data_IF_069231066308
#
_entry.id   IF_069231066308
#
_cell.length_a   1.000
_cell.length_b   1.000
_cell.length_c   1.000
_cell.angle_alpha   90.00
_cell.angle_beta   90.00
_cell.angle_gamma   90.00
#
_symmetry.space_group_name_H-M   'P 1'
#
loop_
_entity.id
_entity.type
_entity.pdbx_description
1 polymer ?
#
# COMPACT_ATOMS: atom_id res chain seq x y z
N UNK A 1 -29.45 15.36 -21.02
CA UNK A 1 -28.76 16.42 -20.24
C UNK A 1 -28.75 15.96 -18.88
N UNK A 2 -27.56 15.16 -18.55
CA UNK A 2 -27.04 14.91 -17.30
C UNK A 2 -26.12 15.94 -16.82
N UNK A 3 -27.04 16.25 -15.69
CA UNK A 3 -25.92 17.42 -14.43
C UNK A 3 -25.18 16.76 -13.75
N UNK A 4 -24.12 16.97 -13.97
CA UNK A 4 -22.34 16.70 -13.34
C UNK A 4 -23.18 17.43 -12.10
N UNK A 5 -23.23 16.39 -11.01
CA UNK A 5 -23.63 17.02 -9.61
C UNK A 5 -22.20 16.76 -9.25
N UNK A 6 -21.70 18.33 -8.61
CA UNK A 6 -20.35 18.36 -8.16
C UNK A 6 -20.93 18.41 -6.58
N UNK A 7 -20.10 17.61 -5.56
CA UNK A 7 -19.98 17.74 -4.52
C UNK A 7 -20.18 19.77 -3.79
N UNK A 8 -20.77 20.09 -3.12
CA UNK A 8 -20.25 21.45 -2.66
C UNK A 8 -19.04 21.80 -1.78
N UNK A 9 -18.01 20.58 -1.61
CA UNK A 9 -16.96 20.74 -1.32
C UNK A 9 -15.90 21.64 -2.35
N UNK A 10 -16.28 21.20 -3.36
CA UNK A 10 -15.55 21.24 -4.31
C UNK A 10 -15.26 22.80 -4.41
N UNK A 11 -16.25 23.20 -4.79
CA UNK A 11 -16.95 24.74 -5.03
C UNK A 11 -15.72 25.90 -4.15
N UNK A 12 -15.91 25.53 -2.37
CA UNK A 12 -15.71 26.13 -1.36
C UNK A 12 -14.04 26.56 -1.08
N UNK A 13 -12.77 25.49 -1.19
CA UNK A 13 -11.75 25.95 -1.24
C UNK A 13 -10.87 26.07 -2.22
N UNK A 14 -11.77 25.86 -4.03
CA UNK A 14 -10.86 26.34 -4.80
C UNK A 14 -11.16 27.17 -5.10
N UNK A 15 -12.14 28.64 -4.40
CA UNK A 15 -12.64 29.85 -4.06
C UNK A 15 -11.21 30.74 -2.78
N UNK A 16 -10.84 30.05 -2.30
CA UNK A 16 -9.77 30.19 -1.10
C UNK A 16 -8.64 30.68 -1.40
N UNK A 17 -8.33 29.76 -2.61
CA UNK A 17 -6.81 30.35 -2.52
C UNK A 17 -6.40 30.84 -4.32
N UNK A 18 -7.79 31.49 -4.84
CA UNK A 18 -7.64 32.52 -6.04
C UNK A 18 -7.95 34.28 -6.12
N UNK A 19 -8.43 34.27 -4.36
CA UNK A 19 -8.83 35.74 -4.29
C UNK A 19 -7.68 36.20 -3.27
N UNK A 20 -6.15 35.65 -3.25
CA UNK A 20 -5.38 36.52 -2.26
C UNK A 20 -4.18 36.39 -2.97
N UNK A 21 -4.12 37.30 -4.10
CA UNK A 21 -3.17 38.18 -4.63
C UNK A 21 -3.71 39.71 -5.66
N UNK A 22 -3.77 40.35 -4.63
CA UNK A 22 -4.05 41.96 -6.06
C UNK A 22 -2.68 42.88 -5.16
N UNK A 23 -1.48 42.78 -6.05
CA UNK A 23 -0.52 44.05 -6.19
C UNK A 23 0.14 44.28 -7.35
N UNK A 24 -0.19 44.64 -8.29
CA UNK A 24 0.47 45.65 -9.53
C UNK A 24 1.96 45.13 -9.77
N UNK A 25 1.89 45.11 -10.85
CA UNK A 25 3.50 45.08 -11.88
C UNK A 25 3.89 46.61 -11.93
N UNK A 26 4.92 47.32 -12.11
CA UNK A 26 5.31 47.19 -14.12
C UNK A 26 6.52 46.71 -14.04
N UNK A 27 7.01 46.55 -15.36
CA UNK A 27 6.68 46.30 -16.96
C UNK A 27 8.11 45.98 -18.19
N UNK A 28 7.80 45.38 -19.42
CA UNK A 28 8.87 45.98 -20.45
C UNK A 28 9.61 45.26 -20.56
N UNK A 29 10.39 44.78 -21.69
CA UNK A 29 10.31 44.85 -23.45
C UNK A 29 11.13 43.49 -23.63
N UNK A 30 10.55 43.10 -25.41
CA UNK A 30 10.84 42.54 -25.88
C UNK A 30 11.77 41.12 -26.13
N UNK A 31 11.39 40.39 -27.62
CA UNK A 31 11.41 40.21 -28.46
C UNK A 31 11.12 38.77 -29.10
N UNK A 32 10.16 38.29 -30.13
CA UNK A 32 10.09 37.28 -30.99
C UNK A 32 11.74 37.31 -32.24
N UNK A 33 11.05 36.23 -32.94
CA UNK A 33 11.00 35.02 -32.87
C UNK A 33 12.62 34.45 -33.94
N UNK A 34 12.04 32.81 -33.97
CA UNK A 34 13.10 32.28 -35.44
C UNK A 34 13.94 31.49 -35.37
N UNK A 35 14.17 30.91 -36.70
CA UNK A 35 14.04 28.98 -35.89
C UNK A 35 15.38 28.47 -36.79
N UNK A 36 15.27 26.82 -37.07
CA UNK A 36 16.05 26.22 -37.65
C UNK A 36 15.86 24.85 -36.81
N UNK A 37 15.42 23.92 -37.41
CA UNK A 37 15.48 22.31 -38.20
C UNK A 37 17.34 21.11 -37.87
N UNK A 38 17.15 19.86 -37.36
CA UNK A 38 17.46 18.48 -37.41
C UNK A 38 18.83 18.95 -38.17
N UNK A 39 19.04 17.90 -37.08
CA UNK A 39 19.73 16.28 -37.94
C UNK A 39 20.49 15.77 -36.83
N UNK A 40 20.34 14.29 -36.51
CA UNK A 40 20.77 13.07 -35.84
C UNK A 40 22.26 12.70 -36.44
N UNK A 41 23.18 12.36 -35.94
CA UNK A 41 24.02 11.58 -35.89
C UNK A 41 25.03 10.82 -34.65
N UNK A 42 24.93 9.69 -35.12
CA UNK A 42 26.16 8.88 -33.70
C UNK A 42 27.18 9.43 -33.62
N UNK A 43 27.61 9.39 -32.99
CA UNK A 43 29.24 8.24 -32.54
C UNK A 43 29.48 8.87 -31.25
N UNK A 44 30.36 7.53 -30.59
CA UNK A 44 31.60 8.09 -29.92
C UNK A 44 31.47 8.37 -28.38
N UNK A 45 31.65 7.36 -27.04
CA UNK A 45 32.49 7.46 -26.45
C UNK A 45 33.14 8.88 -25.78
N UNK A 46 33.32 9.46 -25.10
CA UNK A 46 33.88 10.35 -24.33
C UNK A 46 33.54 10.40 -22.76
N UNK A 47 34.48 10.03 -22.05
CA UNK A 47 34.68 10.50 -20.82
C UNK A 47 34.61 11.50 -20.09
N UNK A 48 33.22 11.96 -19.10
CA UNK A 48 33.26 12.75 -17.96
C UNK A 48 33.52 12.71 -16.85
N UNK A 49 34.23 13.15 -16.07
CA UNK A 49 35.11 13.15 -14.62
C UNK A 49 33.85 13.85 -14.24
N UNK A 50 33.92 13.67 -13.07
CA UNK A 50 33.01 14.10 -11.93
C UNK A 50 32.69 15.96 -11.89
N UNK A 51 30.98 15.92 -11.44
CA UNK A 51 30.83 16.81 -10.60
C UNK A 51 29.44 16.74 -9.63
N UNK A 52 29.70 16.20 -8.45
CA UNK A 52 28.63 16.05 -7.11
C UNK A 52 28.36 16.75 -6.85
N UNK A 53 26.82 17.24 -7.14
CA UNK A 53 26.28 18.86 -6.69
C UNK A 53 24.73 17.48 -5.94
N UNK A 54 25.20 17.03 -4.83
CA UNK A 54 24.00 16.80 -3.32
C UNK A 54 22.23 17.61 -3.90
N UNK A 55 21.59 16.84 -4.27
CA UNK A 55 20.24 17.51 -3.92
C UNK A 55 19.63 16.23 -3.19
N UNK A 56 19.55 16.47 -2.12
CA UNK A 56 18.77 15.81 -1.23
C UNK A 56 16.95 15.62 -1.94
N UNK A 57 16.53 15.03 -2.57
CA UNK A 57 15.57 14.40 -3.04
C UNK A 57 15.27 13.84 -1.51
N UNK A 58 14.25 14.72 -0.43
CA UNK A 58 13.12 14.81 0.19
C UNK A 58 12.07 14.29 -0.61
N UNK A 59 12.18 12.29 -0.52
CA UNK A 59 11.01 12.37 -0.72
C UNK A 59 9.71 12.81 0.43
N UNK A 60 8.57 13.08 -0.23
CA UNK A 60 7.70 13.68 0.56
C UNK A 60 6.70 12.84 1.27
N UNK A 61 6.70 13.00 2.85
CA UNK A 61 6.22 12.24 4.00
C UNK A 61 4.62 11.48 3.24
N UNK A 62 4.59 10.25 3.18
CA UNK A 62 3.38 9.87 2.83
C UNK A 62 2.03 9.41 3.27
N UNK A 63 2.16 10.69 4.41
CA UNK A 63 0.73 11.04 4.90
C UNK A 63 -0.03 12.04 4.32
N UNK A 64 1.11 12.88 3.26
CA UNK A 64 -0.15 13.68 2.12
C UNK A 64 -0.64 12.96 1.52
N UNK A 65 0.20 11.77 0.36
CA UNK A 65 -0.38 11.20 -0.48
C UNK A 65 -2.10 10.46 -0.49
N UNK A 66 -1.51 9.55 0.59
CA UNK A 66 -2.84 9.09 1.30
C UNK A 66 -4.32 9.99 1.23
N UNK A 67 -3.82 10.72 1.87
CA UNK A 67 -4.70 11.84 2.02
C UNK A 67 -5.43 12.37 1.39
N UNK A 68 -4.91 12.90 0.28
CA UNK A 68 -4.99 13.48 -1.08
C UNK A 68 -6.32 12.61 -1.80
N UNK A 69 -5.31 10.94 -1.73
CA UNK A 69 -6.44 9.75 -2.65
C UNK A 69 -8.09 9.76 -1.92
N UNK A 70 -7.79 9.78 -0.80
CA UNK A 70 -9.01 9.56 0.44
C UNK A 70 -9.70 10.94 0.08
N UNK A 71 -8.95 12.05 0.13
CA UNK A 71 -9.88 13.05 0.00
C UNK A 71 -10.73 13.74 -1.51
N UNK A 72 -10.03 12.67 -2.62
CA UNK A 72 -10.58 12.69 -3.94
C UNK A 72 -11.32 11.91 -3.77
N UNK A 73 -11.47 10.66 -3.80
CA UNK A 73 -12.44 9.77 -3.19
C UNK A 73 -13.52 9.75 -2.79
N UNK A 74 -13.13 10.03 -1.26
CA UNK A 74 -14.51 10.86 -0.44
C UNK A 74 -15.17 11.97 -1.19
N UNK A 75 -14.60 13.02 -1.93
CA UNK A 75 -15.59 14.31 -2.68
C UNK A 75 -16.04 13.89 -3.64
N UNK A 76 -15.40 12.76 -4.70
CA UNK A 76 -16.02 12.22 -5.52
C UNK A 76 -17.35 11.19 -5.00
N UNK A 77 -17.43 10.86 -4.01
CA UNK A 77 -18.60 10.29 -3.40
C UNK A 77 -18.39 8.93 -3.86
N UNK A 78 -17.31 8.04 -3.74
CA UNK A 78 -16.50 6.90 -4.57
C UNK A 78 -16.25 5.81 -3.07
N UNK A 79 -16.54 6.40 -1.54
CA UNK A 79 -15.84 5.20 -0.97
C UNK A 79 -17.23 4.04 -0.13
N UNK A 80 -16.73 3.32 -0.77
CA UNK A 80 -17.79 1.57 -0.17
C UNK A 80 -17.81 1.47 0.94
N UNK A 81 -17.89 2.59 2.23
CA UNK A 81 -18.14 2.94 3.26
C UNK A 81 -19.66 4.00 3.19
N UNK A 82 -21.05 3.37 2.83
CA UNK A 82 -21.99 4.36 2.96
C UNK A 82 -22.23 4.63 4.21
N UNK A 83 -21.64 4.86 5.08
CA UNK A 83 -21.28 6.16 6.21
C UNK A 83 -21.88 7.26 5.47
N UNK A 84 -23.00 8.17 6.33
CA UNK A 84 -22.81 9.54 5.94
C UNK A 84 -22.13 10.05 6.76
N UNK A 85 -21.74 11.25 6.43
CA UNK A 85 -20.10 12.32 7.24
C UNK A 85 -21.13 12.36 8.56
N UNK A 86 -22.35 12.23 9.12
CA UNK A 86 -22.48 13.39 10.48
C UNK A 86 -22.67 11.82 10.97
N UNK A 87 -22.59 10.68 10.54
CA UNK A 87 -22.79 9.21 11.31
C UNK A 87 -21.10 8.36 11.51
N UNK A 88 -20.09 9.35 10.22
CA UNK A 88 -18.64 9.12 10.34
C UNK A 88 -18.03 10.17 12.25
N UNK A 89 -18.51 11.05 11.71
CA UNK A 89 -18.20 12.11 12.87
C UNK A 89 -18.84 11.61 14.31
N UNK A 90 -19.80 11.15 14.55
CA UNK A 90 -20.30 10.92 15.63
C UNK A 90 -19.57 9.78 16.05
N UNK A 91 -19.23 8.56 15.38
CA UNK A 91 -18.35 7.26 15.18
C UNK A 91 -16.82 7.97 15.70
N UNK A 92 -16.09 8.83 14.97
CA UNK A 92 -15.26 9.39 15.53
C UNK A 92 -14.80 10.14 16.83
N UNK A 93 -16.34 10.94 17.16
CA UNK A 93 -16.06 11.57 18.81
C UNK A 93 -16.31 10.52 19.99
N UNK A 94 -17.57 9.34 19.81
CA UNK A 94 -17.47 8.10 20.53
C UNK A 94 -15.67 7.50 20.48
N UNK A 95 -15.24 7.61 19.52
CA UNK A 95 -13.80 6.91 19.55
C UNK A 95 -12.57 7.44 20.51
N UNK A 96 -13.17 8.75 20.28
CA UNK A 96 -12.27 9.85 20.96
C UNK A 96 -12.40 9.64 22.25
N UNK A 97 -13.45 9.53 23.07
CA UNK A 97 -14.24 9.25 24.47
C UNK A 97 -13.68 7.78 24.92
N UNK A 98 -13.65 7.27 23.80
CA UNK A 98 -13.80 5.57 24.24
C UNK A 98 -12.30 5.46 24.65
N UNK A 99 -11.26 6.06 24.04
CA UNK A 99 -9.85 5.76 23.96
C UNK A 99 -9.27 6.44 24.88
N UNK A 100 -9.39 7.75 25.40
CA UNK A 100 -9.13 8.81 26.31
C UNK A 100 -8.92 7.72 27.69
N UNK A 101 -10.03 7.10 27.89
CA UNK A 101 -10.03 5.82 29.13
C UNK A 101 -8.56 5.17 29.20
N UNK A 102 -7.61 5.56 29.96
CA UNK A 102 -6.42 4.63 30.06
C UNK A 102 -6.67 3.02 30.10
N UNK A 103 -6.13 2.23 29.67
CA UNK A 103 -6.59 0.85 30.11
C UNK A 103 -5.80 1.24 31.09
N UNK A 104 -5.98 0.06 32.39
CA UNK A 104 -5.76 -0.03 33.85
C UNK A 104 -5.51 1.38 34.35
N UNK A 105 -6.16 2.84 34.05
CA UNK A 105 -7.04 3.36 35.22
C UNK A 105 -7.96 2.84 35.90
N UNK A 106 -7.81 1.97 36.99
CA UNK A 106 -8.85 1.51 38.19
C UNK A 106 -9.98 1.95 38.72
N UNK A 107 -11.33 1.64 38.25
CA UNK A 107 -12.46 1.88 38.60
C UNK A 107 -12.13 3.31 40.11
N UNK A 108 -12.70 4.93 39.68
CA UNK A 108 -12.52 5.62 40.83
C UNK A 108 -12.27 5.16 42.28
N UNK A 109 -11.38 5.58 42.95
CA UNK A 109 -11.57 4.91 44.30
C UNK A 109 -12.98 5.37 45.03
N UNK A 110 -14.14 4.58 44.58
CA UNK A 110 -15.15 4.69 45.48
C UNK A 110 -16.29 3.62 44.82
N UNK A 111 -15.88 3.16 43.51
CA UNK A 111 -16.62 1.89 42.81
C UNK A 111 -16.85 0.77 43.55
N UNK A 112 -17.18 0.45 44.59
CA UNK A 112 -16.79 -0.58 44.91
C UNK A 112 -17.67 -1.84 44.26
N UNK A 113 -16.98 -2.88 44.02
CA UNK A 113 -17.92 -4.25 43.79
C UNK A 113 -18.44 -4.82 44.57
N UNK A 114 -20.22 -5.05 43.92
CA UNK A 114 -20.98 -5.14 44.75
C UNK A 114 -20.61 -6.46 45.79
N UNK A 115 -21.09 -6.18 47.15
CA UNK A 115 -20.53 -7.14 48.21
C UNK A 115 -20.84 -8.49 48.14
N UNK A 116 -19.53 -9.56 47.90
CA UNK A 116 -19.79 -10.43 47.31
C UNK A 116 -19.08 -11.15 46.00
N UNK A 117 -18.70 -10.13 45.31
CA UNK A 117 -18.19 -10.84 43.95
C UNK A 117 -16.34 -10.71 44.41
N UNK A 118 -16.25 -11.31 45.16
CA UNK A 118 -14.92 -11.87 45.17
C UNK A 118 -13.99 -12.20 44.33
N UNK A 119 -12.93 -12.13 43.63
CA UNK A 119 -12.17 -12.41 42.90
C UNK A 119 -11.15 -13.82 43.95
N UNK A 120 -11.03 -15.01 43.28
CA UNK A 120 -10.42 -15.91 43.90
C UNK A 120 -8.77 -15.25 43.78
N UNK A 121 -8.33 -15.62 45.19
CA UNK A 121 -7.06 -15.83 45.37
C UNK A 121 -6.04 -16.04 44.31
N UNK A 122 -5.71 -15.00 43.61
CA UNK A 122 -4.35 -15.44 42.81
C UNK A 122 -5.14 -15.23 41.23
N UNK A 123 -6.00 -14.54 41.07
CA UNK A 123 -6.74 -14.10 39.83
C UNK A 123 -6.42 -12.92 39.26
N UNK A 124 -5.10 -12.97 39.04
CA UNK A 124 -4.66 -11.37 37.88
C UNK A 124 -5.66 -11.44 36.39
N UNK A 125 -6.28 -10.12 36.55
CA UNK A 125 -6.79 -10.22 35.32
C UNK A 125 -5.12 -10.72 34.16
N UNK A 126 -5.36 -10.73 33.24
CA UNK A 126 -4.38 -11.26 32.15
C UNK A 126 -3.69 -9.67 32.13
N UNK A 127 -2.48 -9.45 32.34
CA UNK A 127 -1.56 -8.28 31.72
C UNK A 127 -1.78 -8.43 30.19
N UNK A 128 -3.09 -7.17 29.91
CA UNK A 128 -3.30 -7.11 28.37
C UNK A 128 -4.58 -7.15 28.56
N UNK A 129 -5.16 -5.50 28.86
CA UNK A 129 -6.10 -4.81 28.82
C UNK A 129 -6.91 -4.75 27.94
N UNK A 130 -8.21 -5.59 28.07
CA UNK A 130 -8.85 -6.04 26.89
C UNK A 130 -9.61 -4.52 26.34
N UNK A 131 -9.68 -4.35 25.27
CA UNK A 131 -10.30 -2.81 24.48
C UNK A 131 -11.27 -2.27 25.61
N UNK A 132 -11.74 -1.22 25.58
CA UNK A 132 -12.93 -0.25 26.32
C UNK A 132 -13.95 -1.13 24.98
N UNK A 133 -14.86 -2.33 25.53
CA UNK A 133 -15.61 -2.84 25.08
C UNK A 133 -16.60 -2.39 23.46
N UNK A 134 -16.61 -0.76 24.09
CA UNK A 134 -17.21 0.13 23.22
C UNK A 134 -16.25 0.69 21.89
N UNK A 135 -15.22 0.96 22.31
CA UNK A 135 -14.11 1.03 21.17
C UNK A 135 -13.61 0.35 19.54
N UNK A 136 -13.78 -1.27 20.24
CA UNK A 136 -13.82 -1.75 19.47
C UNK A 136 -15.41 -2.40 18.74
N UNK A 137 -16.48 -1.49 19.39
CA UNK A 137 -17.63 -2.11 18.85
C UNK A 137 -18.03 -1.07 17.85
N UNK A 138 -17.42 0.76 18.29
CA UNK A 138 -17.61 1.59 17.24
C UNK A 138 -16.96 1.59 15.64
N UNK A 139 -15.73 1.03 16.02
CA UNK A 139 -14.91 0.18 14.88
C UNK A 139 -15.19 -0.62 14.24
N UNK A 140 -15.96 -1.85 14.59
CA UNK A 140 -16.96 -2.57 14.09
C UNK A 140 -18.11 -2.31 13.07
N UNK A 141 -18.79 -1.27 13.85
CA UNK A 141 -19.88 -0.19 12.91
C UNK A 141 -19.40 0.49 11.78
N UNK A 142 -17.91 0.67 11.58
CA UNK A 142 -17.37 1.26 10.51
C UNK A 142 -17.22 0.07 9.38
N UNK A 143 -16.52 -1.08 10.19
CA UNK A 143 -16.34 -2.15 9.40
C UNK A 143 -15.53 -3.15 10.47
N UNK A 144 -15.66 -4.45 9.98
CA UNK A 144 -15.69 -5.93 10.82
C UNK A 144 -14.11 -5.74 11.24
N UNK A 145 -13.03 -5.93 10.33
CA UNK A 145 -12.01 -5.96 9.76
C UNK A 145 -10.99 -4.69 10.70
N UNK A 146 -11.70 -4.02 10.95
CA UNK A 146 -11.20 -2.75 12.31
C UNK A 146 -11.02 -3.20 13.55
N UNK A 147 -10.00 -2.96 14.26
CA UNK A 147 -9.67 -3.35 15.56
C UNK A 147 -8.70 -2.01 16.19
N UNK A 148 -8.26 -2.26 17.73
CA UNK A 148 -7.41 -1.74 18.40
C UNK A 148 -7.08 -2.48 18.72
N UNK A 149 -5.48 -1.85 19.84
CA UNK A 149 -4.60 -2.47 20.74
C UNK A 149 -4.36 -1.17 22.12
N UNK A 150 -4.01 -1.53 22.86
CA UNK A 150 -3.03 -0.93 23.66
C UNK A 150 -1.53 -1.30 23.43
N UNK A 151 -0.90 -0.46 23.02
CA UNK A 151 0.48 -0.60 23.07
C UNK A 151 1.24 -0.22 24.32
N UNK A 152 2.17 -1.26 25.02
CA UNK A 152 2.68 -0.31 26.09
C UNK A 152 3.68 0.64 25.91
N UNK A 153 4.38 1.72 26.67
CA UNK A 153 5.37 2.55 26.48
C UNK A 153 6.53 1.48 26.22
N UNK A 154 7.29 1.91 25.79
CA UNK A 154 9.20 0.61 25.43
C UNK A 154 9.85 1.32 26.36
N UNK A 155 9.55 2.72 26.72
CA UNK A 155 10.44 3.24 27.81
C UNK A 155 9.69 4.23 28.72
N UNK A 156 10.18 3.70 30.39
CA UNK A 156 9.68 4.31 31.46
C UNK A 156 9.69 5.92 31.26
N UNK A 157 8.17 6.07 31.11
CA UNK A 157 7.57 7.58 31.16
C UNK A 157 6.93 7.97 30.17
N UNK A 158 6.99 7.50 28.43
CA UNK A 158 6.22 7.80 27.75
C UNK A 158 4.98 6.97 28.24
N UNK A 159 3.76 7.74 27.74
CA UNK A 159 2.30 7.57 27.37
C UNK A 159 2.30 6.47 26.63
N UNK A 160 1.50 5.51 26.78
CA UNK A 160 1.26 3.68 25.74
C UNK A 160 0.22 4.89 24.61
N UNK A 161 0.01 4.11 23.38
CA UNK A 161 -0.55 4.36 22.78
C UNK A 161 -1.52 3.51 21.81
N UNK A 162 -2.74 3.86 21.35
CA UNK A 162 -3.94 3.17 21.13
C UNK A 162 -2.77 3.08 19.50
N UNK A 163 -2.92 1.49 19.17
CA UNK A 163 -3.09 1.01 18.08
C UNK A 163 -4.16 0.35 16.86
N UNK A 164 -3.88 1.62 15.88
CA UNK A 164 -5.56 0.83 15.42
C UNK A 164 -5.40 0.15 14.18
N UNK A 165 -5.86 -1.26 13.81
CA UNK A 165 -5.21 -2.35 13.39
C UNK A 165 -6.40 -2.55 11.95
N UNK A 166 -5.92 -2.69 10.81
CA UNK A 166 -7.14 -4.24 9.54
C UNK A 166 -6.32 -5.08 10.03
N UNK A 167 -7.46 -6.38 10.27
CA UNK A 167 -6.96 -7.68 10.08
C UNK A 167 -7.15 -8.46 8.98
N UNK A 168 -6.04 -7.86 8.12
CA UNK A 168 -5.67 -8.20 6.69
C UNK A 168 -5.85 -7.53 6.13
N UNK A 169 -7.15 -6.66 6.06
CA UNK A 169 -7.51 -6.05 5.08
C UNK A 169 -7.10 -4.60 4.91
N UNK A 170 -6.01 -4.91 3.88
CA UNK A 170 -4.83 -3.65 3.39
C UNK A 170 -5.80 -2.52 2.98
N UNK A 171 -6.81 -2.47 2.34
CA UNK A 171 -7.44 -1.75 1.21
C UNK A 171 -7.96 -0.65 2.75
N UNK A 172 -7.99 -0.83 3.98
CA UNK A 172 -8.54 0.13 5.23
C UNK A 172 -7.09 0.89 5.06
N UNK A 173 -6.47 0.93 4.58
CA UNK A 173 -5.66 1.47 5.61
C UNK A 173 -5.48 3.71 5.18
N UNK A 174 -5.88 3.33 4.33
CA UNK A 174 -6.23 4.62 4.33
C UNK A 174 -7.31 5.57 5.16
N UNK A 175 -8.40 4.14 5.46
CA UNK A 175 -9.37 4.57 6.36
C UNK A 175 -8.63 4.92 8.04
N UNK A 176 -8.01 4.01 8.35
CA UNK A 176 -7.05 3.76 9.58
C UNK A 176 -6.01 4.89 9.64
N UNK A 177 -5.68 5.54 8.13
CA UNK A 177 -4.40 6.85 8.30
C UNK A 177 -5.66 8.19 9.04
N UNK A 178 -7.01 8.01 8.09
CA UNK A 178 -7.54 9.27 8.51
C UNK A 178 -8.03 9.28 9.81
N UNK A 179 -9.03 8.39 10.64
CA UNK A 179 -9.04 7.89 11.29
C UNK A 179 -7.83 7.89 13.02
N UNK A 180 -6.88 7.75 12.70
CA UNK A 180 -5.48 7.72 13.39
C UNK A 180 -5.46 9.72 13.20
N UNK A 181 -5.20 10.34 12.58
CA UNK A 181 -5.43 11.90 12.16
C UNK A 181 -6.69 12.90 12.84
N UNK A 182 -7.82 11.85 12.92
CA UNK A 182 -8.85 12.72 13.58
C UNK A 182 -9.00 12.74 14.89
N UNK A 183 -8.37 11.47 15.30
CA UNK A 183 -8.63 11.19 16.77
C UNK A 183 -7.16 11.92 17.33
N UNK A 184 -6.04 11.96 16.62
CA UNK A 184 -4.99 12.91 17.16
C UNK A 184 -5.60 14.21 17.24
N UNK A 185 -5.95 14.84 16.69
CA UNK A 185 -6.49 16.65 16.83
C UNK A 185 -7.59 16.41 17.95
N UNK A 186 -8.36 15.67 18.38
CA UNK A 186 -8.85 15.19 19.72
C UNK A 186 -8.15 14.82 21.25
N UNK A 187 -6.91 14.98 21.04
CA UNK A 187 -5.72 14.56 21.67
C UNK A 187 -5.62 13.16 22.17
N UNK A 188 -6.11 12.51 21.60
CA UNK A 188 -5.84 10.90 21.58
C UNK A 188 -4.58 10.16 20.98
N UNK A 189 -3.81 9.93 21.61
CA UNK A 189 -2.23 9.25 21.10
C UNK A 189 -2.69 7.92 20.86
N UNK A 190 -2.79 7.79 19.26
CA UNK A 190 -3.16 6.71 18.44
C UNK A 190 -1.85 6.83 17.60
N UNK A 191 -1.40 5.22 17.08
CA UNK A 191 -0.68 4.83 15.55
C UNK A 191 -1.67 4.46 14.76
N UNK A 192 -1.62 4.99 13.21
CA UNK A 192 -1.61 3.98 12.63
C UNK A 192 -0.83 2.65 12.43
N UNK A 193 -1.91 1.69 12.56
CA UNK A 193 -0.89 0.08 12.78
C UNK A 193 0.06 0.01 13.63
N UNK A 194 0.32 -1.50 13.46
CA UNK A 194 1.10 -1.66 14.61
C UNK A 194 2.75 -1.20 13.83
N UNK A 195 3.47 -0.72 14.94
CA UNK A 195 4.87 -0.23 14.73
C UNK A 195 5.97 -1.30 14.76
N UNK A 196 7.46 -1.02 14.40
CA UNK A 196 8.48 -2.12 14.56
C UNK A 196 8.15 -2.59 16.37
N UNK A 197 8.62 -3.16 16.46
CA UNK A 197 8.31 -3.82 17.99
C UNK A 197 9.74 -4.38 18.47
N UNK A 198 10.47 -4.07 19.57
CA UNK A 198 11.64 -4.72 19.45
C UNK A 198 11.47 -6.36 19.80
N UNK A 199 12.87 -7.16 19.78
CA UNK A 199 12.67 -9.09 19.28
C UNK A 199 12.23 -9.25 20.14
N UNK A 200 12.16 -8.80 22.52
CA UNK A 200 11.43 -9.58 23.15
C UNK A 200 10.09 -9.38 23.10
N UNK A 201 9.87 -8.39 23.18
CA UNK A 201 8.34 -7.97 22.68
C UNK A 201 7.38 -9.07 21.96
N UNK A 202 8.51 -8.59 20.59
CA UNK A 202 7.54 -9.74 19.51
C UNK A 202 7.89 -11.18 19.90
N UNK A 203 8.41 -11.65 20.39
CA UNK A 203 9.16 -12.98 21.01
C UNK A 203 8.04 -13.50 22.29
N UNK A 204 7.43 -12.39 23.63
CA UNK A 204 6.64 -12.76 24.29
C UNK A 204 5.41 -13.13 23.43
N UNK A 205 5.23 -12.01 22.50
CA UNK A 205 3.55 -12.44 22.10
C UNK A 205 3.39 -13.42 21.36
N UNK A 206 4.48 -13.81 20.57
CA UNK A 206 4.46 -15.26 19.62
C UNK A 206 4.25 -16.12 20.37
N UNK A 207 5.21 -16.15 21.66
CA UNK A 207 5.06 -17.16 22.99
C UNK A 207 3.42 -17.47 23.50
N UNK A 208 3.04 -16.34 23.85
CA UNK A 208 1.45 -16.25 24.49
C UNK A 208 0.51 -16.96 23.28
N UNK A 209 0.97 -16.46 21.84
CA UNK A 209 -0.04 -17.03 21.07
C UNK A 209 0.42 -18.44 20.78
N UNK A 210 1.62 -18.81 20.59
CA UNK A 210 1.90 -20.96 20.64
C UNK A 210 1.42 -21.47 21.75
N UNK A 211 1.32 -20.98 22.73
CA UNK A 211 1.43 -21.41 24.12
C UNK A 211 2.40 -22.10 24.53
N UNK A 212 3.44 -21.93 23.79
CA UNK A 212 5.35 -22.71 24.28
C UNK A 212 6.04 -21.41 23.63
N UNK A 213 7.64 -22.07 24.91
CA UNK A 213 8.73 -21.13 24.15
C UNK A 213 8.99 -20.92 22.60
N UNK A 214 8.71 -19.91 22.16
CA UNK A 214 9.38 -19.93 20.67
C UNK A 214 10.62 -19.28 20.75
N UNK A 215 11.45 -19.10 21.61
CA UNK A 215 12.94 -18.32 21.06
C UNK A 215 13.79 -19.42 20.36
N UNK A 216 13.45 -20.71 20.64
CA UNK A 216 14.40 -21.56 19.79
C UNK A 216 13.83 -21.53 18.18
N UNK A 217 13.24 -20.61 17.48
CA UNK A 217 12.55 -20.73 16.14
C UNK A 217 13.96 -20.04 15.51
N UNK A 218 13.98 -20.67 14.26
CA UNK A 218 15.05 -20.24 13.52
C UNK A 218 14.31 -19.66 12.23
N UNK A 219 15.00 -18.53 11.28
CA UNK A 219 13.95 -18.56 10.24
C UNK A 219 15.16 -18.13 8.77
N UNK A 220 14.36 -18.26 7.59
CA UNK A 220 15.06 -18.35 6.46
C UNK A 220 14.45 -16.92 5.91
N UNK A 221 14.78 -16.14 5.25
CA UNK A 221 14.19 -15.09 4.59
C UNK A 221 14.78 -15.54 2.63
N UNK A 222 13.71 -15.47 1.94
CA UNK A 222 14.52 -15.25 0.69
C UNK A 222 13.18 -14.53 -0.43
N UNK A 223 13.92 -14.17 -1.34
CA UNK A 223 13.21 -13.70 -2.42
C UNK A 223 12.35 -14.77 -2.87
N UNK A 224 11.03 -14.32 -3.63
CA UNK A 224 10.36 -14.75 -4.62
C UNK A 224 9.78 -13.60 -5.56
N UNK A 225 8.86 -14.43 -6.28
CA UNK A 225 7.82 -13.09 -7.46
C UNK A 225 7.66 -12.04 -6.86
N UNK A 226 7.61 -10.49 -7.60
CA UNK A 226 7.15 -9.65 -7.54
C UNK A 226 8.63 -8.84 -7.12
N UNK A 227 9.05 -9.15 -6.28
CA UNK A 227 10.44 -9.11 -5.13
C UNK A 227 9.43 -8.97 -4.11
N UNK A 228 9.01 -10.28 -3.65
CA UNK A 228 8.05 -10.41 -2.10
C UNK A 228 9.36 -10.82 -1.83
N UNK A 229 9.23 -10.94 -0.19
CA UNK A 229 9.81 -12.23 0.61
C UNK A 229 8.94 -13.23 1.02
N UNK A 230 9.66 -14.55 1.05
CA UNK A 230 9.41 -15.36 1.35
C UNK A 230 9.85 -15.59 3.09
N UNK A 231 9.28 -15.53 4.20
CA UNK A 231 9.48 -16.10 5.24
C UNK A 231 9.02 -17.71 6.19
N UNK A 232 10.35 -18.52 5.86
CA UNK A 232 10.09 -19.74 6.86
C UNK A 232 10.71 -19.85 7.87
N UNK A 233 9.75 -20.04 8.79
CA UNK A 233 9.95 -20.72 10.38
C UNK A 233 10.09 -22.06 10.56
N UNK A 234 11.26 -21.92 10.85
CA UNK A 234 11.86 -23.69 11.75
C UNK A 234 11.62 -23.40 13.22
N UNK A 235 10.15 -23.72 13.60
CA UNK A 235 9.74 -24.02 14.93
C UNK A 235 9.82 -25.23 15.77
N UNK A 236 10.46 -25.42 16.65
CA UNK A 236 10.42 -26.96 17.55
C UNK A 236 9.12 -27.32 17.57
N UNK A 237 9.36 -28.23 17.49
CA UNK A 237 7.87 -29.48 18.09
C UNK A 237 6.80 -28.85 17.17
N UNK A 238 6.73 -28.40 16.20
CA UNK A 238 5.78 -27.91 15.06
C UNK A 238 5.49 -28.88 13.88
N UNK A 239 4.90 -29.65 13.59
CA UNK A 239 4.15 -30.90 12.75
C UNK A 239 3.87 -30.69 11.10
N UNK A 240 4.48 -29.02 10.91
CA UNK A 240 4.41 -29.11 9.55
C UNK A 240 3.61 -28.23 9.11
N UNK A 241 3.04 -27.71 7.82
CA UNK A 241 2.28 -27.05 7.29
C UNK A 241 1.01 -27.07 7.90
N UNK A 242 0.95 -27.76 8.73
CA UNK A 242 -0.37 -28.01 9.18
C UNK A 242 -1.07 -27.70 10.43
N UNK A 243 0.02 -26.82 11.21
CA UNK A 243 0.33 -26.72 12.75
C UNK A 243 -0.21 -24.70 12.67
N UNK A 244 -1.22 -24.76 12.56
CA UNK A 244 -2.54 -23.32 12.70
C UNK A 244 -1.41 -22.81 13.57
N UNK A 245 -1.94 -22.85 14.84
CA UNK A 245 -1.11 -22.09 15.98
C UNK A 245 0.53 -21.89 15.89
N UNK A 246 1.34 -22.39 15.12
CA UNK A 246 2.65 -22.40 14.53
C UNK A 246 2.63 -21.15 13.91
N UNK A 247 1.77 -21.31 13.02
CA UNK A 247 1.79 -20.27 11.53
C UNK A 247 1.58 -19.44 12.45
N UNK A 248 0.17 -18.77 13.02
CA UNK A 248 -0.31 -17.68 13.66
C UNK A 248 0.71 -17.08 14.51
N UNK A 249 1.66 -18.43 15.48
CA UNK A 249 2.42 -17.18 16.05
C UNK A 249 3.66 -16.92 15.21
N UNK A 250 4.40 -17.44 14.05
CA UNK A 250 5.37 -16.79 13.63
C UNK A 250 4.47 -15.47 12.53
N UNK A 251 3.43 -15.74 12.49
CA UNK A 251 2.68 -14.15 11.72
C UNK A 251 3.02 -12.94 12.82
N UNK A 252 2.10 -13.43 14.08
CA UNK A 252 2.33 -12.67 15.44
C UNK A 252 3.64 -11.99 15.28
N UNK A 253 4.62 -12.85 15.13
CA UNK A 253 6.48 -12.30 15.22
C UNK A 253 6.34 -11.68 14.13
N UNK A 254 6.04 -11.78 12.97
CA UNK A 254 7.07 -11.20 11.68
C UNK A 254 6.03 -10.16 11.94
N UNK A 255 4.89 -10.01 12.30
CA UNK A 255 4.05 -8.43 12.17
C UNK A 255 4.58 -7.56 13.17
N UNK A 256 4.89 -8.30 14.24
CA UNK A 256 5.45 -7.55 15.48
C UNK A 256 7.06 -7.09 15.13
N UNK A 257 7.69 -7.79 14.72
CA UNK A 257 9.38 -6.88 14.32
C UNK A 257 9.48 -6.14 13.37
N UNK A 258 8.37 -6.71 12.31
CA UNK A 258 8.53 -5.82 10.62
C UNK A 258 7.85 -4.80 10.76
N UNK A 259 7.01 -4.55 11.59
CA UNK A 259 5.55 -3.63 11.78
C UNK A 259 4.48 -4.10 10.71
N UNK A 260 3.70 -3.63 10.73
CA UNK A 260 2.40 -4.04 10.06
C UNK A 260 2.79 -3.47 8.32
N UNK A 261 2.78 -2.53 7.86
CA UNK A 261 3.30 -1.62 6.74
C UNK A 261 4.69 -2.26 6.35
N UNK A 262 5.46 -2.76 7.09
CA UNK A 262 6.74 -3.51 6.33
C UNK A 262 6.45 -4.85 5.73
N UNK A 263 5.43 -5.44 6.60
CA UNK A 263 5.39 -6.95 6.51
C UNK A 263 4.30 -6.72 5.05
N UNK A 264 3.23 -6.23 5.38
CA UNK A 264 2.32 -6.34 3.73
C UNK A 264 2.72 -5.64 2.45
N UNK A 265 3.89 -4.55 3.05
CA UNK A 265 4.32 -4.07 1.27
C UNK A 265 5.75 -5.22 0.98
N UNK A 266 6.16 -5.79 1.42
CA UNK A 266 7.70 -6.76 1.38
C UNK A 266 7.38 -8.05 1.54
N UNK A 267 6.37 -8.92 2.74
CA UNK A 267 6.03 -10.08 2.87
C UNK A 267 5.06 -10.33 2.07
N UNK A 268 5.39 -11.71 1.12
CA UNK A 268 4.56 -12.67 0.41
C UNK A 268 3.84 -13.84 0.73
N UNK A 269 4.87 -14.61 1.37
CA UNK A 269 4.23 -15.28 2.72
C UNK A 269 5.27 -15.99 3.89
N UNK A 270 4.44 -16.41 4.53
CA UNK A 270 4.87 -16.65 6.17
C UNK A 270 4.52 -18.41 6.07
N UNK A 271 5.64 -19.22 6.18
CA UNK A 271 5.49 -20.46 6.45
C UNK A 271 6.23 -21.26 7.33
N UNK A 272 5.59 -22.06 8.15
CA UNK A 272 6.07 -22.83 9.19
C UNK A 272 6.88 -24.13 9.15
N UNK A 273 7.80 -24.60 9.20
CA UNK A 273 8.67 -26.14 9.18
C UNK A 273 8.83 -26.99 10.73
N UNK A 274 9.29 -27.98 10.50
CA UNK A 274 9.38 -28.54 11.70
C UNK A 274 11.29 -28.31 11.92
N UNK A 275 11.73 -27.78 13.59
CA UNK A 275 13.15 -27.83 13.29
C UNK A 275 13.78 -28.41 13.00
N UNK A 276 14.79 -28.94 12.06
CA UNK A 276 15.37 -29.92 12.47
C UNK A 276 16.09 -30.41 13.66
N UNK A 277 15.74 -31.93 14.24
CA UNK A 277 16.54 -32.25 15.36
C UNK A 277 17.82 -32.54 15.83
N UNK A 278 18.38 -32.02 16.27
CA UNK A 278 19.94 -31.68 16.45
C UNK A 278 20.28 -33.52 17.02
N UNK A 279 19.91 -34.08 16.35
CA UNK A 279 20.46 -35.80 16.67
C UNK A 279 20.86 -35.89 15.64
N UNK A 280 22.66 -36.84 16.18
CA UNK A 280 23.83 -37.48 15.23
C UNK A 280 23.74 -37.97 14.32
N UNK A 281 21.97 -38.49 13.70
CA UNK A 281 21.61 -39.35 12.76
C UNK A 281 21.23 -38.15 11.89
N UNK A 282 21.98 -37.48 10.67
CA UNK A 282 22.36 -37.04 9.48
C UNK A 282 21.59 -38.14 8.53
N UNK A 283 20.46 -37.92 8.80
CA UNK A 283 19.45 -38.72 7.48
C UNK A 283 20.31 -37.54 6.14
N UNK A 284 20.40 -38.62 5.03
CA UNK A 284 20.70 -37.45 3.72
C UNK A 284 19.47 -37.31 3.45
N UNK A 285 19.17 -36.02 3.75
CA UNK A 285 17.80 -35.00 3.08
C UNK A 285 18.09 -34.95 2.01
N UNK A 286 17.93 -35.92 0.75
CA UNK A 286 18.31 -35.35 -0.94
C UNK A 286 17.32 -34.47 -1.54
N UNK A 287 16.56 -33.57 -0.65
CA UNK A 287 16.01 -32.23 -1.48
C UNK A 287 16.69 -31.12 -0.31
N UNK A 288 17.42 -30.70 -0.95
CA UNK A 288 17.65 -29.30 -1.24
C UNK A 288 18.97 -28.78 -0.59
N UNK A 289 20.33 -28.12 -1.01
CA UNK A 289 21.02 -27.59 -0.30
C UNK A 289 20.70 -26.54 1.40
N UNK A 290 20.88 -26.92 2.18
CA UNK A 290 20.15 -26.41 3.69
C UNK A 290 20.56 -24.55 3.55
N UNK A 291 19.21 -24.27 2.95
CA UNK A 291 19.47 -23.33 3.06
C UNK A 291 19.53 -22.68 4.62
N UNK A 292 20.82 -21.70 4.59
CA UNK A 292 21.02 -21.14 6.32
C UNK A 292 19.89 -20.54 6.69
N UNK A 293 19.41 -21.23 7.75
CA UNK A 293 18.73 -20.73 8.83
C UNK A 293 19.57 -19.94 10.16
N UNK A 294 18.76 -18.46 10.03
CA UNK A 294 19.62 -17.70 10.68
C UNK A 294 18.52 -17.77 12.10
N UNK A 295 19.21 -17.01 13.34
CA UNK A 295 18.35 -16.63 14.51
C UNK A 295 17.30 -15.65 14.08
N UNK A 296 16.21 -16.23 15.07
CA UNK A 296 14.64 -15.24 14.85
C UNK A 296 15.39 -13.81 15.55
N UNK A 297 15.97 -13.70 16.11
CA UNK A 297 16.45 -11.75 16.64
C UNK A 297 16.66 -11.29 15.25
N UNK A 298 17.23 -12.00 14.30
CA UNK A 298 17.84 -11.20 12.90
C UNK A 298 17.35 -11.02 12.15
N UNK A 299 15.90 -11.41 12.24
CA UNK A 299 15.02 -11.27 11.17
C UNK A 299 14.95 -9.63 10.44
N UNK A 300 14.90 -8.95 11.56
CA UNK A 300 14.75 -7.44 11.11
C UNK A 300 15.39 -6.52 10.77
N UNK A 301 16.52 -7.23 10.73
CA UNK A 301 17.91 -7.10 10.29
C UNK A 301 18.06 -7.71 8.89
N UNK A 302 17.89 -9.19 8.50
CA UNK A 302 18.22 -9.44 7.43
C UNK A 302 16.44 -8.80 6.31
N UNK A 303 15.58 -8.58 6.48
CA UNK A 303 14.37 -7.92 6.07
C UNK A 303 14.63 -6.42 5.73
N UNK A 304 15.76 -6.16 6.37
CA UNK A 304 15.99 -4.69 6.38
C UNK A 304 17.36 -4.91 4.76
N UNK A 305 17.84 -5.39 4.94
CA UNK A 305 19.10 -5.80 4.64
C UNK A 305 18.42 -6.01 2.99
N UNK A 306 18.06 -6.89 2.99
CA UNK A 306 16.99 -7.69 1.59
C UNK A 306 16.35 -6.69 0.92
N UNK A 307 15.64 -5.73 1.49
CA UNK A 307 14.95 -4.43 1.01
C UNK A 307 16.05 -3.49 0.63
N UNK A 308 17.00 -3.06 1.04
CA UNK A 308 18.70 -2.21 0.61
C UNK A 308 18.99 -2.67 -0.57
N UNK A 309 19.26 -4.11 -0.65
CA UNK A 309 19.57 -4.34 -1.71
C UNK A 309 18.76 -4.74 -2.62
N UNK A 310 17.63 -4.83 -2.56
CA UNK A 310 16.88 -4.39 -4.14
C UNK A 310 16.46 -2.84 -4.25
N UNK A 311 16.93 -2.39 -3.44
CA UNK A 311 16.42 -0.81 -3.61
C UNK A 311 17.50 -0.52 -4.44
N UNK A 312 18.74 -0.73 -4.25
CA UNK A 312 20.26 -0.60 -4.74
C UNK A 312 20.11 -0.99 -5.98
N UNK A 313 19.68 -1.92 -6.22
CA UNK A 313 19.79 -2.74 -7.80
C UNK A 313 18.42 -2.49 -8.69
N UNK A 314 17.80 -1.35 -8.35
CA UNK A 314 16.59 -0.82 -8.77
C UNK A 314 17.01 0.66 -9.77
N UNK A 315 16.59 0.72 -11.20
CA UNK A 315 17.17 2.28 -11.71
C UNK A 315 16.91 3.42 -10.95
N UNK A 316 18.26 4.28 -11.01
CA UNK A 316 18.35 5.56 -10.55
C UNK A 316 17.37 6.22 -10.98
N UNK A 317 16.88 6.23 -12.14
CA UNK A 317 16.04 7.23 -12.83
C UNK A 317 15.02 6.81 -13.29
N UNK A 318 13.64 7.71 -13.04
CA UNK A 318 12.29 7.36 -13.79
C UNK A 318 12.53 6.32 -14.47
N UNK A 319 11.60 5.55 -15.05
CA UNK A 319 11.16 4.84 -16.10
C UNK A 319 10.94 5.69 -17.43
N UNK A 320 10.68 6.53 -17.37
CA UNK A 320 10.03 7.43 -18.38
C UNK A 320 11.49 8.00 -18.77
N UNK A 321 12.65 7.91 -18.18
CA UNK A 321 13.79 8.13 -18.51
C UNK A 321 14.97 7.14 -18.70
N UNK A 322 14.49 5.87 -18.48
CA UNK A 322 15.15 4.87 -18.71
C UNK A 322 15.70 4.54 -20.39
N UNK A 323 17.11 4.54 -20.63
CA UNK A 323 16.84 4.25 -22.09
C UNK A 323 16.71 2.42 -23.05
N UNK A 324 16.22 2.06 -21.98
CA UNK A 324 15.48 0.07 -22.16
C UNK A 324 14.40 0.71 -23.27
N UNK A 325 14.60 0.20 -24.01
CA UNK A 325 13.55 0.21 -25.28
C UNK A 325 12.97 -0.96 -25.13
N UNK A 326 13.05 -1.76 -24.32
CA UNK A 326 12.93 -3.33 -23.89
C UNK A 326 11.08 -3.53 -24.01
N UNK A 327 10.44 -4.14 -24.96
CA UNK A 327 9.00 -4.25 -24.43
C UNK A 327 9.21 -5.79 -24.37
N UNK A 328 7.96 -6.41 -23.25
CA UNK A 328 8.09 -7.61 -22.98
C UNK A 328 6.66 -8.13 -23.25
N UNK A 329 6.21 -9.16 -24.36
CA UNK A 329 4.87 -8.63 -24.02
C UNK A 329 4.07 -10.41 -23.79
N UNK A 330 3.42 -10.51 -23.07
CA UNK A 330 2.78 -11.56 -21.83
C UNK A 330 1.29 -11.53 -22.51
N UNK A 331 1.31 -13.49 -22.52
CA UNK A 331 0.05 -13.91 -22.99
C UNK A 331 -0.36 -14.42 -21.59
N UNK A 332 -2.00 -13.44 -21.21
CA UNK A 332 -2.61 -14.23 -19.84
C UNK A 332 -3.86 -14.65 -19.90
N UNK A 333 -4.39 -15.47 -19.39
CA UNK A 333 -5.05 -16.17 -19.48
C UNK A 333 -6.43 -15.71 -18.30
N UNK A 334 -8.01 -14.92 -18.91
CA UNK A 334 -8.47 -14.50 -18.08
C UNK A 334 -9.27 -14.97 -17.35
N UNK A 335 -9.30 -14.09 -15.83
CA UNK A 335 -9.99 -15.05 -14.72
C UNK A 335 -11.54 -15.28 -14.83
N UNK A 336 -11.75 -15.86 -14.61
CA UNK A 336 -13.60 -16.59 -14.66
C UNK A 336 -13.97 -16.19 -12.96
N UNK A 337 -15.41 -15.74 -13.38
CA UNK A 337 -15.97 -15.72 -12.28
C UNK A 337 -16.36 -17.13 -11.76
N UNK A 338 -17.83 -17.23 -10.64
CA UNK A 338 -18.44 -18.08 -10.30
C UNK A 338 -19.32 -18.43 -11.59
N UNK A 339 -19.74 -17.58 -12.55
CA UNK A 339 -20.53 -17.76 -13.46
C UNK A 339 -20.22 -18.00 -14.93
N UNK A 340 -19.03 -18.48 -14.57
CA UNK A 340 -18.43 -18.38 -15.93
C UNK A 340 -18.36 -17.48 -16.75
N UNK A 341 -18.29 -15.85 -16.41
CA UNK A 341 -17.97 -15.06 -16.86
C UNK A 341 -16.84 -14.18 -16.57
N UNK A 342 -16.31 -13.66 -17.07
CA UNK A 342 -14.91 -13.20 -17.08
C UNK A 342 -15.02 -11.78 -15.83
N UNK A 343 -14.02 -12.28 -14.55
CA UNK A 343 -14.21 -11.13 -14.19
C UNK A 343 -13.45 -9.86 -14.55
N UNK A 344 -14.03 -8.73 -13.92
CA UNK A 344 -13.91 -7.56 -14.55
C UNK A 344 -13.84 -6.55 -13.27
N UNK A 345 -13.14 -7.21 -12.21
CA UNK A 345 -12.58 -5.81 -11.03
C UNK A 345 -11.33 -5.61 -11.52
N UNK A 346 -11.05 -5.92 -11.70
CA UNK A 346 -9.31 -5.27 -12.59
C UNK A 346 -8.78 -5.24 -13.81
N UNK A 347 -6.95 -6.10 -13.73
CA UNK A 347 -7.52 -6.05 -15.45
C UNK A 347 -7.76 -8.18 -15.36
N UNK A 348 -8.49 -8.65 -15.12
CA UNK A 348 -8.71 -9.96 -14.87
C UNK A 348 -9.02 -10.73 -16.52
N UNK A 349 -9.69 -9.66 -17.11
CA UNK A 349 -10.21 -9.80 -18.44
C UNK A 349 -9.03 -9.91 -19.77
N UNK A 350 -8.10 -9.52 -18.96
CA UNK A 350 -6.79 -9.30 -19.84
C UNK A 350 -6.05 -10.64 -20.78
N UNK A 351 -5.79 -10.95 -22.15
CA UNK A 351 -6.10 -11.68 -22.45
C UNK A 351 -4.34 -11.75 -23.20
N UNK A 352 -3.68 -10.33 -23.32
CA UNK A 352 -2.86 -9.81 -23.97
C UNK A 352 -2.09 -8.51 -23.66
N UNK A 353 -0.90 -8.47 -23.18
CA UNK A 353 0.07 -6.94 -22.61
C UNK A 353 1.21 -6.73 -22.97
N UNK A 354 1.73 -6.31 -23.23
CA UNK A 354 2.93 -5.61 -23.73
C UNK A 354 3.43 -4.57 -22.54
N UNK A 355 4.97 -4.29 -22.19
CA UNK A 355 5.41 -3.81 -20.60
C UNK A 355 6.58 -3.79 -20.87
N UNK A 356 7.39 -2.45 -20.36
CA UNK A 356 8.57 -2.33 -19.83
C UNK A 356 9.02 -2.77 -18.63
N UNK A 357 7.60 -3.29 -17.52
CA UNK A 357 8.08 -3.54 -16.46
C UNK A 357 7.71 -5.25 -16.31
N UNK A 358 7.96 -5.92 -17.11
CA UNK A 358 7.55 -7.72 -16.92
C UNK A 358 7.24 -8.32 -15.47
N UNK A 359 8.13 -7.69 -14.19
CA UNK A 359 7.79 -8.51 -12.94
C UNK A 359 6.95 -7.83 -12.70
N UNK A 360 6.73 -6.44 -12.46
CA UNK A 360 5.27 -5.65 -11.81
C UNK A 360 4.36 -6.11 -12.80
N UNK A 361 4.00 -6.50 -14.21
CA UNK A 361 2.40 -6.52 -14.41
C UNK A 361 2.37 -7.95 -14.25
N UNK A 362 3.16 -9.01 -14.07
CA UNK A 362 2.88 -10.64 -13.99
C UNK A 362 2.29 -10.43 -12.45
N UNK A 363 3.54 -9.94 -11.57
CA UNK A 363 2.92 -10.08 -10.19
C UNK A 363 1.28 -9.46 -10.05
N UNK A 364 1.46 -8.09 -10.54
CA UNK A 364 -0.26 -7.86 -10.61
C UNK A 364 -1.11 -8.68 -11.12
N UNK A 365 -1.10 -9.45 -12.08
CA UNK A 365 -1.93 -10.33 -12.83
C UNK A 365 -2.02 -11.38 -12.20
N UNK A 366 -0.99 -11.92 -11.44
CA UNK A 366 -1.63 -13.14 -10.87
C UNK A 366 -2.17 -12.82 -9.62
N UNK A 367 -2.26 -11.45 -9.31
CA UNK A 367 -3.16 -11.53 -7.78
C UNK A 367 -2.02 -11.10 -7.01
N UNK A 368 -0.69 -11.27 -6.74
CA UNK A 368 -0.04 -10.94 -6.26
C UNK A 368 0.19 -9.74 -5.14
N UNK A 369 -0.28 -9.13 -4.31
CA UNK A 369 0.32 -7.78 -3.56
C UNK A 369 1.29 -6.65 -4.36
N UNK A 370 1.24 -5.99 -4.97
CA UNK A 370 1.92 -4.97 -5.53
C UNK A 370 2.21 -3.83 -4.61
N UNK A 371 3.29 -3.02 -4.79
CA UNK A 371 4.38 -1.71 -4.07
C UNK A 371 5.10 -1.03 -4.65
N UNK A 372 4.41 0.19 -5.43
CA UNK A 372 5.30 1.01 -6.15
C UNK A 372 6.85 0.56 -5.75
N UNK A 373 7.51 0.82 -4.71
CA UNK A 373 8.16 0.79 -3.42
C UNK A 373 8.93 -0.49 -4.30
N UNK A 374 8.49 -1.63 -4.52
CA UNK A 374 9.90 -2.83 -5.01
C UNK A 374 10.28 -2.66 -6.34
N UNK A 375 9.11 -1.39 -7.18
CA UNK A 375 9.52 -1.69 -9.01
C UNK A 375 10.46 -0.18 -9.51
N UNK A 376 9.73 0.58 -8.33
CA UNK A 376 10.92 2.21 -8.48
C UNK A 376 11.16 2.76 -7.01
N UNK A 377 12.79 3.11 -7.50
CA UNK A 377 13.65 3.95 -6.63
C UNK A 377 13.44 5.19 -6.29
N UNK A 378 12.70 5.49 -7.01
CA UNK A 378 12.69 7.06 -7.58
C UNK A 378 11.37 7.78 -7.23
N UNK A 379 10.54 6.80 -6.56
CA UNK A 379 8.99 6.80 -5.59
C UNK A 379 8.26 7.18 -7.38
N UNK A 380 7.72 6.75 -7.97
CA UNK A 380 6.91 6.57 -9.03
C UNK A 380 5.73 5.51 -8.23
N UNK A 381 4.51 6.23 -8.94
CA UNK A 381 3.45 5.26 -8.77
C UNK A 381 2.52 4.50 -9.56
N UNK A 382 2.55 3.42 -9.69
CA UNK A 382 1.88 2.62 -10.60
C UNK A 382 0.32 2.48 -10.97
N UNK A 383 -0.45 3.00 -11.57
CA UNK A 383 -1.32 3.29 -11.89
C UNK A 383 -1.98 2.61 -13.57
N UNK A 384 -2.88 1.99 -14.27
CA UNK A 384 -3.53 1.82 -15.52
C UNK A 384 -4.79 2.48 -15.33
N UNK A 385 -4.90 2.97 -16.25
CA UNK A 385 -6.50 3.17 -17.57
C UNK A 385 -7.01 2.18 -17.88
N UNK A 386 -8.55 1.93 -17.30
CA UNK A 386 -9.45 1.02 -18.01
C UNK A 386 -9.87 1.56 -19.07
N UNK A 387 -10.39 1.40 -20.16
CA UNK A 387 -11.15 1.48 -21.49
C UNK A 387 -11.83 0.86 -21.90
N UNK A 388 -13.16 0.96 -21.46
CA UNK A 388 -14.35 -0.10 -22.28
C UNK A 388 -14.09 -0.16 -24.03
N UNK A 389 -14.28 -0.78 -24.68
CA UNK A 389 -14.21 -0.80 -25.91
C UNK A 389 -15.56 -2.02 -26.33
N UNK A 390 -16.00 -1.82 -27.28
CA UNK A 390 -17.04 -2.27 -27.96
C UNK A 390 -16.41 -2.68 -29.08
N UNK A 391 -15.43 -2.07 -29.73
CA UNK A 391 -14.79 -2.89 -30.74
C UNK A 391 -14.06 -4.44 -30.92
N UNK A 392 -14.23 -4.80 -32.25
CA UNK A 392 -13.37 -6.61 -31.89
C UNK A 392 -12.09 -6.24 -31.86
N UNK A 393 -11.50 -7.18 -30.82
CA UNK A 393 -9.93 -7.10 -30.27
C UNK A 393 -9.12 -7.52 -30.87
N UNK A 394 -9.46 -7.08 -33.03
CA UNK A 394 -8.51 -7.06 -33.72
C UNK A 394 -8.44 -5.38 -33.67
N UNK A 395 -9.01 -4.29 -33.63
CA UNK A 395 -9.15 -3.32 -33.99
C UNK A 395 -9.32 -2.02 -32.58
N UNK A 396 -8.83 -3.09 -31.24
CA UNK A 396 -8.62 -1.98 -30.08
C UNK A 396 -7.10 -1.82 -30.14
N UNK A 397 -6.25 -2.17 -30.76
CA UNK A 397 -4.70 -1.52 -30.66
C UNK A 397 -5.00 -0.18 -31.46
N UNK A 398 -5.73 0.08 -32.28
CA UNK A 398 -5.63 1.06 -32.53
C UNK A 398 -6.68 2.05 -32.49
N UNK A 399 -7.54 1.93 -31.20
CA UNK A 399 -8.41 2.59 -30.88
C UNK A 399 -7.65 3.47 -29.32
N UNK A 400 -6.97 2.22 -28.66
CA UNK A 400 -6.03 2.88 -27.71
C UNK A 400 -4.75 3.32 -28.17
N UNK A 401 -4.22 3.27 -29.18
CA UNK A 401 -2.84 4.12 -30.08
C UNK A 401 -3.06 5.04 -30.31
N UNK A 402 -4.76 5.81 -30.33
CA UNK A 402 -5.38 7.15 -30.58
C UNK A 402 -5.06 7.73 -29.14
N UNK A 403 -5.20 6.88 -27.76
CA UNK A 403 -5.56 7.58 -26.24
C UNK A 403 -3.88 7.39 -25.85
N UNK A 404 -3.20 7.08 -25.89
CA UNK A 404 -1.69 6.45 -25.99
C UNK A 404 -1.30 7.88 -26.42
N UNK A 405 -1.42 7.90 -28.01
CA UNK A 405 -0.82 9.56 -28.36
C UNK A 405 -1.13 10.74 -28.26
N UNK A 406 -2.69 11.07 -27.65
CA UNK A 406 -2.63 12.04 -26.80
C UNK A 406 -2.57 12.29 -25.45
N UNK A 407 -2.00 11.35 -24.77
CA UNK A 407 -1.76 11.24 -23.30
C UNK A 407 -0.31 11.11 -23.15
N UNK A 408 0.34 10.94 -24.14
CA UNK A 408 2.05 10.90 -23.99
C UNK A 408 2.24 12.11 -23.47
N UNK A 409 2.28 13.19 -24.92
CA UNK A 409 2.44 14.83 -24.28
C UNK A 409 2.30 15.17 -22.74
N UNK A 410 0.56 15.00 -22.34
CA UNK A 410 0.24 15.20 -21.06
C UNK A 410 1.01 14.98 -19.86
N UNK A 411 1.65 13.68 -19.91
CA UNK A 411 2.25 12.83 -19.03
C UNK A 411 4.03 13.31 -19.19
N UNK A 412 4.22 13.59 -20.15
CA UNK A 412 5.86 14.08 -20.07
C UNK A 412 6.97 14.89 -19.28
N UNK A 413 6.45 15.09 -18.32
CA UNK A 413 6.85 15.61 -17.01
C UNK A 413 6.87 15.03 -15.89
N UNK A 414 5.04 14.17 -15.48
CA UNK A 414 4.54 13.67 -14.58
C UNK A 414 4.56 12.16 -14.51
N UNK A 415 4.59 11.60 -15.52
CA UNK A 415 5.11 9.93 -16.03
C UNK A 415 5.01 9.70 -17.60
N UNK A 416 4.81 8.26 -17.61
CA UNK A 416 5.29 7.61 -18.92
C UNK A 416 4.45 6.39 -18.86
N UNK A 417 3.64 6.26 -20.08
CA UNK A 417 3.24 4.58 -20.54
C UNK A 417 4.23 3.47 -20.38
N UNK A 418 3.86 2.27 -19.44
CA UNK A 418 4.98 1.35 -19.42
C UNK A 418 4.11 0.43 -19.90
N UNK A 419 3.26 0.20 -20.29
CA UNK A 419 2.76 -1.07 -20.52
C UNK A 419 1.63 -0.54 -21.41
N UNK A 420 0.74 -1.66 -21.94
CA UNK A 420 -0.38 -1.57 -22.11
C UNK A 420 -0.88 -2.81 -22.59
N UNK A 421 -2.65 -3.24 -22.42
CA UNK A 421 -3.01 -4.12 -22.77
C UNK A 421 -4.20 -4.36 -23.50
N UNK A 422 -4.67 -5.74 -23.95
CA UNK A 422 -5.86 -6.14 -24.40
C UNK A 422 -6.80 -7.20 -23.59
N UNK A 423 -7.70 -7.13 -23.06
CA UNK A 423 -8.52 -7.61 -22.56
C UNK A 423 -9.71 -7.73 -23.31
N UNK A 424 -10.73 -9.00 -22.74
CA UNK A 424 -11.91 -9.57 -23.56
C UNK A 424 -13.16 -8.33 -23.47
N UNK A 425 -13.31 -7.40 -22.36
CA UNK A 425 -14.05 -6.24 -22.49
C UNK A 425 -13.49 -4.45 -23.00
N UNK A 426 -12.13 -5.06 -22.32
CA UNK A 426 -11.57 -3.55 -21.70
C UNK A 426 -10.34 -3.11 -22.71
N UNK A 427 -9.72 -2.27 -23.15
CA UNK A 427 -8.46 -1.78 -23.38
C UNK A 427 -7.66 -1.54 -22.05
N UNK A 428 -6.29 -1.65 -21.86
CA UNK A 428 -5.34 -0.61 -20.71
C UNK A 428 -4.21 -0.03 -21.52
N UNK A 429 -3.66 0.96 -20.43
CA UNK A 429 -2.60 1.65 -20.68
C UNK A 429 -2.08 1.85 -19.37
N UNK A 430 -1.09 1.23 -19.23
CA UNK A 430 -0.69 1.05 -17.53
C UNK A 430 0.91 2.00 -17.70
N UNK A 431 0.51 2.87 -16.72
CA UNK A 431 0.92 4.08 -16.07
C UNK A 431 2.45 3.73 -15.05
N UNK A 432 3.58 4.47 -15.38
CA UNK A 432 4.60 4.92 -14.16
C UNK A 432 4.28 6.65 -14.33
N UNK A 433 3.63 7.13 -12.91
CA UNK A 433 3.55 8.28 -12.75
C UNK A 433 4.36 8.94 -11.17
N UNK A 434 5.17 9.60 -11.69
CA UNK A 434 6.57 10.39 -10.99
C UNK A 434 6.35 10.92 -9.50
N UNK A 435 5.15 11.85 -9.81
CA UNK A 435 4.49 12.65 -9.27
C UNK A 435 3.05 12.29 -8.97
N UNK A 436 2.09 12.15 -8.23
CA UNK A 436 0.76 11.25 -8.52
C UNK A 436 -0.03 12.74 -8.29
N UNK A 437 -0.10 13.23 -8.25
CA UNK A 437 -1.01 14.25 -7.75
C UNK A 437 -1.05 15.56 -9.14
N UNK A 438 0.33 16.12 -9.33
CA UNK A 438 0.26 16.85 -10.36
C UNK A 438 -0.26 15.90 -11.76
N UNK A 439 0.22 14.70 -11.54
CA UNK A 439 0.10 13.74 -12.74
C UNK A 439 -1.46 13.29 -12.87
N UNK A 440 -1.63 13.60 -11.75
CA UNK A 440 -3.82 13.28 -12.12
C UNK A 440 -4.28 14.08 -12.66
N UNK A 441 -3.73 16.02 -11.87
CA UNK A 441 -4.37 16.82 -12.66
C UNK A 441 -3.61 17.01 -14.10
N UNK A 442 -2.80 16.81 -14.44
CA UNK A 442 -2.45 16.70 -15.93
C UNK A 442 -3.18 16.13 -16.72
N UNK A 443 -3.59 14.40 -16.25
CA UNK A 443 -4.63 13.60 -16.84
C UNK A 443 -6.21 14.14 -16.79
N UNK A 444 -6.54 14.81 -15.29
CA UNK A 444 -7.86 15.01 -15.67
C UNK A 444 -8.22 16.16 -16.65
N UNK A 445 -6.85 17.13 -16.99
CA UNK A 445 -6.98 18.36 -17.78
C UNK A 445 -7.00 18.12 -19.23
N UNK A 446 -6.11 17.10 -19.66
CA UNK A 446 -6.05 16.15 -20.39
C UNK A 446 -7.28 15.84 -21.31
N UNK A 447 -8.25 15.43 -20.08
CA UNK A 447 -9.33 14.25 -20.99
C UNK A 447 -10.43 15.37 -21.03
N UNK A 448 -10.24 16.51 -19.97
CA UNK A 448 -11.14 17.50 -20.03
C UNK A 448 -11.46 18.62 -21.29
N UNK A 449 -9.95 18.49 -21.46
CA UNK A 449 -9.50 19.46 -22.96
C UNK A 449 -10.33 18.18 -24.30
N UNK A 450 -10.47 17.19 -24.43
CA UNK A 450 -10.56 16.54 -25.16
C UNK A 450 -11.99 15.63 -25.00
N UNK A 451 -13.07 15.64 -24.64
CA UNK A 451 -13.89 14.89 -24.19
C UNK A 451 -14.32 13.50 -24.99
N UNK A 452 -14.09 13.46 -26.24
CA UNK A 452 -14.27 12.20 -27.12
C UNK A 452 -13.26 11.18 -27.40
N UNK A 453 -11.72 11.77 -26.30
CA UNK A 453 -10.77 11.26 -25.94
C UNK A 453 -11.09 9.80 -25.36
N UNK A 454 -11.97 9.46 -24.40
CA UNK A 454 -12.10 8.47 -23.91
C UNK A 454 -13.29 7.86 -23.98
N UNK A 455 -13.75 6.13 -23.76
CA UNK A 455 -15.31 6.08 -23.91
C UNK A 455 -15.50 6.25 -22.79
N UNK A 456 -16.95 6.45 -22.89
CA UNK A 456 -17.49 6.57 -21.70
C UNK A 456 -17.14 5.24 -20.23
N UNK A 457 -17.46 5.66 -19.18
CA UNK A 457 -17.02 4.77 -18.14
C UNK A 457 -15.41 4.04 -18.25
N UNK A 458 -14.46 5.47 -18.65
CA UNK A 458 -13.22 5.13 -18.30
C UNK A 458 -12.67 5.20 -16.82
N UNK A 459 -11.93 4.79 -16.73
CA UNK A 459 -11.68 4.57 -14.86
C UNK A 459 -10.09 4.86 -14.85
N UNK A 460 -9.01 5.58 -14.41
CA UNK A 460 -7.78 5.16 -13.52
C UNK A 460 -7.49 4.61 -12.33
N UNK A 461 -7.48 3.64 -12.56
CA UNK A 461 -6.48 2.82 -11.01
C UNK A 461 -5.30 2.47 -10.53
N UNK A 462 -5.34 2.04 -9.59
CA UNK A 462 -3.78 1.62 -9.05
C UNK A 462 -3.28 0.06 -9.42
N UNK A 463 -2.28 0.13 -9.49
CA UNK A 463 -1.67 -1.24 -9.22
C UNK A 463 -1.61 -1.60 -7.43
N UNK A 464 -1.08 -0.65 -6.97
CA UNK A 464 -0.48 -0.94 -5.53
C UNK A 464 -1.62 -1.08 -4.42
N UNK A 465 -1.19 -2.74 -3.74
CA UNK A 465 -2.38 -3.11 -3.09
C UNK A 465 -3.47 -2.19 -1.86
N UNK A 466 -2.31 -1.07 -1.61
CA UNK A 466 -2.94 -0.28 -1.04
C UNK A 466 -4.49 0.92 -1.44
N UNK A 467 -4.64 0.66 -2.51
CA UNK A 467 -5.02 1.27 -3.07
C UNK A 467 -5.99 0.34 -4.49
N UNK A 468 -5.97 -0.71 -4.17
CA UNK A 468 -6.67 -1.97 -5.34
C UNK A 468 -8.37 -1.46 -5.62
N UNK A 469 -8.82 -1.27 -4.67
CA UNK A 469 -10.06 -0.80 -4.42
C UNK A 469 -10.34 0.98 -5.30
N UNK A 470 -9.03 1.80 -5.20
CA UNK A 470 -9.54 3.03 -5.30
C UNK A 470 -9.69 3.45 -6.61
N UNK A 471 -10.51 4.13 -7.31
CA UNK A 471 -10.39 4.56 -8.58
C UNK A 471 -11.07 5.99 -9.20
N UNK A 472 -10.46 6.28 -9.69
CA UNK A 472 -11.09 7.98 -10.45
C UNK A 472 -11.84 7.60 -11.73
N UNK A 473 -13.26 7.94 -11.68
CA UNK A 473 -13.42 8.32 -13.20
C UNK A 473 -13.28 9.39 -13.74
N UNK A 474 -13.05 8.96 -15.34
CA UNK A 474 -12.19 9.77 -16.13
C UNK A 474 -13.57 10.70 -17.35
N UNK A 475 -14.44 9.94 -17.40
CA UNK A 475 -15.35 9.99 -18.47
C UNK A 475 -16.51 9.36 -18.59
#
# INVERSE_FOLDING_TARGET
MSRIVFSPLVATRYLHRRLGSHRTAPGLVGAEPSPLKVNTQLASTGDCREENEREGLASLPREQTSFTIARYVLEAGATKSDLPPDRFESIVAGLAESLTVLPGAGLPLGAGLPPGAGLPPGARLPPGGGLPSEAARLLEQIHEDLDCEWLEPEVRGNAGSWVLRARGARELYPLIDLLAAELATRGVSVVPRLPVLGHSRALARASACLGRDFAATRVRVGFVRGHLLELAFAVPGCFGHADEQALEAATVYAEAVLGEERLDEWVGSIGVSPAPRGGGLRVLDSAGQGAAVTPLAELSELVSAGIRGLCAGLPEVPLASSASSDWTMLDAEPLVGNDGAPSLRAMDDTVMAATRCPELLKCFLEGLPVSSRRFSRVGETFAYLKLPSAAPLSERPEERALVERALEPCLAEHGVMIGNAVGLKHSYIVLALRRLEPALEALVDCVKARPALLPRGSQLRFLDAVWADEWLPLA
#
